data_IF_170502750794
#
_entry.id   IF_170502750794
#
_cell.length_a   1.000
_cell.length_b   1.000
_cell.length_c   1.000
_cell.angle_alpha   90.00
_cell.angle_beta   90.00
_cell.angle_gamma   90.00
#
_symmetry.space_group_name_H-M   'P 1'
#
loop_
_entity.id
_entity.type
_entity.pdbx_description
1 polymer ?
#
# COMPACT_ATOMS: atom_id res chain seq x y z
N UNK A 1 38.11 -14.19 22.58
CA UNK A 1 36.54 -13.69 24.01
C UNK A 1 35.63 -13.15 23.07
N UNK A 2 35.68 -11.41 22.43
CA UNK A 2 35.24 -10.57 21.96
C UNK A 2 34.05 -11.14 20.69
N UNK A 3 34.94 -12.12 19.89
CA UNK A 3 34.00 -12.66 18.67
C UNK A 3 32.76 -13.37 19.16
N UNK A 4 32.82 -13.92 20.14
CA UNK A 4 31.52 -14.88 20.77
C UNK A 4 30.65 -13.89 21.22
N UNK A 5 31.38 -12.93 21.70
CA UNK A 5 30.09 -12.16 22.64
C UNK A 5 29.08 -11.09 21.69
N UNK A 6 29.84 -10.51 20.09
CA UNK A 6 29.31 -9.49 19.42
C UNK A 6 28.03 -10.98 18.12
N UNK A 7 28.86 -12.39 18.27
CA UNK A 7 27.59 -12.69 17.78
C UNK A 7 26.30 -13.37 18.37
N UNK A 8 26.53 -13.61 19.38
CA UNK A 8 25.20 -13.07 20.45
C UNK A 8 24.26 -12.21 20.37
N UNK A 9 24.61 -11.06 19.90
CA UNK A 9 23.90 -9.54 20.21
C UNK A 9 23.72 -9.45 18.75
N UNK A 10 24.27 -10.00 17.74
CA UNK A 10 23.73 -10.25 16.36
C UNK A 10 22.41 -11.07 15.95
N UNK A 11 22.57 -12.46 16.52
CA UNK A 11 21.85 -13.11 16.90
C UNK A 11 20.07 -12.43 17.26
N UNK A 12 20.27 -11.69 18.70
CA UNK A 12 19.22 -10.96 19.40
C UNK A 12 18.66 -9.56 18.51
N UNK A 13 19.60 -9.56 17.74
CA UNK A 13 18.95 -8.27 16.88
C UNK A 13 18.36 -8.72 15.29
N UNK A 14 19.35 -9.42 15.01
CA UNK A 14 18.12 -10.35 13.61
C UNK A 14 16.67 -10.59 14.69
N UNK A 15 16.30 -11.54 15.47
CA UNK A 15 15.76 -11.71 15.85
C UNK A 15 14.36 -10.59 16.44
N UNK A 16 14.61 -9.46 17.15
CA UNK A 16 14.14 -8.39 17.38
C UNK A 16 13.09 -7.24 15.93
N UNK A 17 14.58 -7.78 15.04
CA UNK A 17 13.82 -7.02 13.67
C UNK A 17 12.89 -8.03 12.75
N UNK A 18 12.82 -9.33 13.68
CA UNK A 18 11.54 -9.85 12.82
C UNK A 18 10.40 -10.32 13.61
N UNK A 19 10.31 -9.49 15.09
CA UNK A 19 9.47 -9.47 15.54
C UNK A 19 8.80 -7.83 15.69
N UNK A 20 9.26 -6.96 14.91
CA UNK A 20 9.06 -5.74 14.93
C UNK A 20 8.45 -5.49 13.31
N UNK A 21 9.42 -6.21 12.52
CA UNK A 21 8.49 -6.61 11.34
C UNK A 21 7.37 -7.18 11.23
N UNK A 22 6.79 -8.05 12.30
CA UNK A 22 5.51 -8.79 12.22
C UNK A 22 4.77 -7.81 12.84
N UNK A 23 4.84 -7.14 14.13
CA UNK A 23 4.33 -6.22 14.58
C UNK A 23 3.91 -5.07 13.43
N UNK A 24 4.76 -4.61 13.10
CA UNK A 24 4.37 -3.40 11.84
C UNK A 24 3.44 -4.13 11.16
N UNK A 25 3.60 -4.96 10.49
CA UNK A 25 2.31 -5.14 9.59
C UNK A 25 0.80 -5.39 10.65
N UNK A 26 0.99 -5.77 11.64
CA UNK A 26 -0.78 -5.50 12.61
C UNK A 26 -0.57 -4.28 12.59
N UNK A 27 0.05 -3.17 12.43
CA UNK A 27 0.23 -1.69 12.88
C UNK A 27 -0.67 -1.00 11.99
N UNK A 28 -1.67 -0.66 12.01
CA UNK A 28 -1.99 0.29 10.95
C UNK A 28 -1.72 1.55 11.48
N UNK A 29 -1.03 2.46 11.02
CA UNK A 29 -1.00 4.17 11.20
C UNK A 29 -1.83 4.50 10.97
N UNK A 30 -2.14 5.99 11.85
CA UNK A 30 -3.19 6.69 11.46
C UNK A 30 -2.65 7.10 10.29
N UNK A 31 -3.76 7.32 9.31
CA UNK A 31 -3.78 8.07 7.69
C UNK A 31 -2.19 9.41 8.01
N UNK A 32 -0.90 8.96 7.68
CA UNK A 32 0.22 9.71 7.58
C UNK A 32 0.22 9.74 5.98
N UNK A 33 0.30 10.88 5.42
CA UNK A 33 0.83 10.76 4.43
C UNK A 33 2.19 10.13 3.92
N UNK A 34 2.25 8.88 3.78
CA UNK A 34 3.74 8.04 3.38
C UNK A 34 3.62 8.76 1.71
N UNK A 35 4.89 9.65 1.75
CA UNK A 35 5.24 9.84 0.56
C UNK A 35 5.29 8.82 -0.77
N UNK A 36 4.60 9.66 -1.60
CA UNK A 36 3.96 8.67 -2.58
C UNK A 36 5.28 8.36 -3.51
N UNK A 37 5.91 7.18 -3.89
CA UNK A 37 7.18 6.82 -4.76
C UNK A 37 7.12 7.31 -5.67
N UNK A 38 8.09 8.35 -6.35
CA UNK A 38 7.83 8.98 -7.44
C UNK A 38 7.93 7.32 -8.53
N UNK A 39 7.22 7.93 -9.79
CA UNK A 39 7.22 6.94 -10.46
C UNK A 39 8.02 7.30 -11.39
N UNK A 40 8.90 6.32 -11.93
CA UNK A 40 9.79 5.92 -12.81
C UNK A 40 8.78 5.96 -14.21
N UNK A 41 9.43 6.94 -15.05
CA UNK A 41 8.95 7.01 -17.03
C UNK A 41 9.56 5.88 -17.40
N UNK A 42 10.81 5.31 -17.44
CA UNK A 42 10.82 4.49 -17.81
C UNK A 42 10.62 3.05 -17.58
N UNK A 43 9.85 2.63 -16.09
CA UNK A 43 9.53 1.36 -15.87
C UNK A 43 8.39 1.20 -16.77
N UNK A 44 7.88 0.11 -16.72
CA UNK A 44 6.64 -0.29 -17.14
C UNK A 44 5.68 0.02 -15.95
N UNK A 45 4.24 0.11 -16.40
CA UNK A 45 3.36 0.94 -15.68
C UNK A 45 2.83 -0.51 -14.57
N UNK A 46 2.17 -0.38 -13.61
CA UNK A 46 2.11 -1.14 -12.79
C UNK A 46 0.39 -1.73 -13.06
N UNK A 47 0.51 -3.32 -12.70
CA UNK A 47 -0.75 -3.47 -13.51
C UNK A 47 -2.27 -3.09 -12.28
N UNK A 48 -3.57 -2.74 -13.13
CA UNK A 48 -4.56 -2.40 -12.32
C UNK A 48 -4.75 -3.21 -10.79
N UNK A 49 -5.09 -2.70 -9.53
CA UNK A 49 -5.77 -3.50 -8.84
C UNK A 49 -7.24 -4.01 -8.71
N UNK A 50 -7.36 -4.80 -7.89
CA UNK A 50 -9.00 -4.98 -8.23
C UNK A 50 -9.94 -3.96 -8.29
N UNK A 51 -9.98 -3.23 -7.70
CA UNK A 51 -10.79 -1.94 -7.61
C UNK A 51 -10.39 -1.20 -8.50
N UNK A 52 -9.68 -0.66 -9.41
CA UNK A 52 -9.33 -0.33 -10.57
C UNK A 52 -10.28 -1.18 -12.15
N UNK A 53 -10.07 -2.08 -11.49
CA UNK A 53 -11.04 -3.13 -12.76
C UNK A 53 -12.43 -2.91 -12.47
N UNK A 54 -12.47 -2.77 -11.53
CA UNK A 54 -13.96 -3.45 -10.77
C UNK A 54 -14.30 -1.39 -11.62
N UNK A 55 -14.13 -0.39 -11.22
CA UNK A 55 -14.46 0.83 -11.42
C UNK A 55 -14.49 0.91 -13.27
N UNK A 56 -13.50 0.26 -13.44
CA UNK A 56 -13.42 0.90 -15.18
C UNK A 56 -14.41 -0.03 -15.49
N UNK A 57 -15.34 -0.74 -15.37
CA UNK A 57 -16.76 -1.64 -15.57
C UNK A 57 -17.96 -0.74 -15.13
N UNK A 58 -17.92 -0.12 -13.84
CA UNK A 58 -18.32 0.21 -13.27
C UNK A 58 -18.99 1.79 -13.65
N UNK A 59 -18.09 2.36 -13.60
CA UNK A 59 -17.92 4.08 -13.64
C UNK A 59 -18.63 4.59 -15.24
N UNK A 60 -18.52 4.02 -16.05
CA UNK A 60 -19.60 4.56 -17.36
C UNK A 60 -20.67 3.67 -17.53
N UNK A 61 -21.03 2.78 -16.31
CA UNK A 61 -22.85 2.59 -16.31
C UNK A 61 -23.56 3.95 -15.25
N UNK A 62 -22.52 4.48 -14.35
CA UNK A 62 -23.19 5.38 -12.95
C UNK A 62 -23.08 6.89 -13.95
N UNK A 63 -21.80 6.72 -14.72
CA UNK A 63 -21.47 8.15 -15.67
C UNK A 63 -22.67 8.56 -16.68
N UNK A 64 -23.45 7.25 -17.70
CA UNK A 64 -24.71 6.99 -18.31
C UNK A 64 -25.66 7.35 -17.31
N UNK A 65 -26.07 6.98 -16.27
CA UNK A 65 -27.48 7.03 -15.12
C UNK A 65 -27.30 8.51 -14.62
N UNK A 66 -26.31 9.23 -14.27
CA UNK A 66 -25.93 9.99 -13.53
C UNK A 66 -24.81 11.08 -14.18
N UNK A 67 -25.01 11.95 -15.33
CA UNK A 67 -24.26 12.66 -16.28
C UNK A 67 -23.79 14.15 -15.37
N UNK A 68 -24.23 14.27 -14.31
CA UNK A 68 -23.49 15.67 -13.61
C UNK A 68 -23.03 14.79 -12.27
N UNK A 69 -22.36 13.78 -11.90
CA UNK A 69 -21.78 12.78 -11.18
C UNK A 69 -20.53 13.40 -11.31
N UNK A 70 -19.65 13.57 -10.35
CA UNK A 70 -18.02 13.69 -10.82
C UNK A 70 -17.77 12.36 -10.56
N UNK A 71 -16.43 12.17 -11.11
CA UNK A 71 -15.80 10.78 -10.87
C UNK A 71 -15.12 10.38 -9.85
N UNK A 72 -15.17 11.35 -9.16
CA UNK A 72 -14.52 11.30 -7.66
C UNK A 72 -15.98 11.20 -6.46
N UNK A 73 -16.81 11.19 -6.89
CA UNK A 73 -18.25 10.86 -6.64
C UNK A 73 -18.55 9.85 -6.55
N UNK A 74 -18.24 8.79 -8.07
CA UNK A 74 -18.46 8.20 -8.46
C UNK A 74 -17.70 6.65 -7.40
N UNK A 75 -16.43 7.94 -6.82
CA UNK A 75 -15.34 6.56 -6.58
C UNK A 75 -15.50 6.55 -4.64
N UNK A 76 -16.44 7.50 -4.35
CA UNK A 76 -16.55 7.19 -2.81
C UNK A 76 -17.86 6.53 -2.91
N UNK A 77 -18.94 6.63 -3.82
CA UNK A 77 -20.22 5.58 -3.42
C UNK A 77 -20.05 3.85 -3.50
N UNK A 78 -18.68 3.60 -4.30
CA UNK A 78 -18.09 2.35 -4.78
C UNK A 78 -16.91 2.09 -3.59
N UNK A 79 -16.52 2.87 -2.89
CA UNK A 79 -15.49 2.60 -1.60
C UNK A 79 -16.31 1.87 -0.60
#
# INVERSE_FOLDING_TARGET
MFAKEMGKYEDMAKVEKVRYEKEMKIYIPSKGETKKKFKDPNAPKRPPTAFFLFCSGYCPKIKGEYPGLSIGDIGRDVE
#
